data_IF_191021486005
#
_entry.id   IF_191021486005
#
_cell.length_a   1.000
_cell.length_b   1.000
_cell.length_c   1.000
_cell.angle_alpha   90.00
_cell.angle_beta   90.00
_cell.angle_gamma   90.00
#
_symmetry.space_group_name_H-M   'P 1'
#
loop_
_entity.id
_entity.type
_entity.pdbx_description
1 polymer ?
#
# COMPACT_ATOMS: atom_id res chain seq x y z
N UNK A 1 5.34 -11.73 3.20
CA UNK A 1 4.60 -11.15 2.51
C UNK A 1 5.07 -11.14 0.55
N UNK A 2 6.13 -10.89 0.12
CA UNK A 2 6.48 -10.86 -1.31
C UNK A 2 5.92 -12.47 -1.61
N UNK A 3 6.55 -13.14 -1.37
CA UNK A 3 6.04 -15.04 -2.11
C UNK A 3 4.50 -15.07 -2.30
N UNK A 4 3.49 -14.18 -1.43
CA UNK A 4 2.26 -13.96 -1.42
C UNK A 4 1.73 -13.72 -2.58
N UNK A 5 2.19 -13.04 -2.81
CA UNK A 5 2.20 -11.98 -4.51
C UNK A 5 2.69 -12.17 -5.73
N UNK A 6 3.46 -13.31 -6.22
CA UNK A 6 4.22 -13.80 -7.00
C UNK A 6 3.56 -14.80 -7.63
N UNK A 7 2.22 -15.71 -7.08
CA UNK A 7 1.80 -16.43 -7.93
C UNK A 7 2.71 -17.68 -8.51
N UNK A 8 3.10 -17.48 -9.88
CA UNK A 8 3.76 -18.44 -10.62
C UNK A 8 5.51 -17.63 -10.87
N UNK A 9 5.60 -16.46 -10.62
CA UNK A 9 6.30 -15.53 -11.08
C UNK A 9 7.50 -15.26 -10.29
N UNK A 10 7.75 -16.31 -9.25
CA UNK A 10 9.10 -16.59 -8.50
C UNK A 10 10.17 -15.81 -8.73
N UNK A 11 10.70 -16.08 -10.27
CA UNK A 11 11.92 -15.94 -10.74
C UNK A 11 12.23 -14.45 -10.74
N UNK A 12 10.54 -13.40 -10.88
CA UNK A 12 10.58 -12.42 -11.65
C UNK A 12 11.05 -11.30 -10.36
N UNK A 13 10.88 -12.08 -8.86
CA UNK A 13 10.42 -11.20 -8.12
C UNK A 13 10.62 -9.80 -8.00
N UNK A 14 11.94 -9.80 -8.49
CA UNK A 14 12.75 -8.43 -8.00
C UNK A 14 12.02 -7.19 -8.79
N UNK A 15 11.71 -7.49 -9.93
CA UNK A 15 10.75 -6.88 -10.56
C UNK A 15 9.25 -6.17 -9.78
N UNK A 16 8.81 -6.93 -9.15
CA UNK A 16 7.71 -6.83 -8.28
C UNK A 16 7.80 -5.91 -7.38
N UNK A 17 9.49 -5.74 -6.80
CA UNK A 17 9.44 -5.01 -5.31
C UNK A 17 9.50 -3.94 -5.16
N UNK A 18 9.45 -2.84 -6.01
CA UNK A 18 9.18 -1.44 -6.45
C UNK A 18 7.46 -1.23 -6.41
N UNK A 19 6.48 -1.93 -6.47
CA UNK A 19 5.35 -2.12 -6.61
C UNK A 19 4.63 -2.18 -5.06
N UNK A 20 5.24 -3.52 -4.76
CA UNK A 20 5.09 -4.03 -3.51
C UNK A 20 5.78 -3.21 -2.55
N UNK A 21 6.51 -2.89 -2.24
CA UNK A 21 7.19 -1.67 -1.54
C UNK A 21 6.14 -0.43 -1.10
N UNK A 22 5.97 0.02 -2.49
CA UNK A 22 4.90 1.34 -2.67
C UNK A 22 3.73 0.79 -1.82
N UNK A 23 3.26 -0.11 -2.22
CA UNK A 23 1.88 -0.79 -1.54
C UNK A 23 1.79 -0.84 0.15
N UNK A 24 3.19 -1.52 0.21
CA UNK A 24 3.30 -1.65 1.57
C UNK A 24 3.66 0.11 2.43
N UNK A 25 3.93 0.97 1.71
CA UNK A 25 3.97 1.95 2.23
C UNK A 25 2.87 2.60 2.80
N UNK A 26 1.54 2.21 1.43
CA UNK A 26 0.50 2.88 1.54
C UNK A 26 -0.67 2.27 2.39
N UNK A 27 0.09 1.45 3.44
CA UNK A 27 -1.10 0.87 4.20
C UNK A 27 -0.76 1.13 5.90
N UNK A 28 -1.94 1.70 6.48
CA UNK A 28 -1.55 2.02 7.55
C UNK A 28 -0.96 0.98 8.61
N UNK A 29 -0.23 1.17 9.73
CA UNK A 29 -0.25 0.07 10.45
C UNK A 29 -0.96 0.18 12.00
N UNK A 30 -0.66 -1.38 12.51
CA UNK A 30 -1.94 -1.35 12.92
C UNK A 30 -1.65 -0.72 14.62
N UNK A 31 -0.57 -0.53 14.82
CA UNK A 31 -0.33 -0.08 16.31
C UNK A 31 -0.20 1.33 16.01
N UNK A 32 -0.40 2.48 15.28
CA UNK A 32 -0.23 3.50 14.70
C UNK A 32 -1.39 4.37 14.07
N UNK A 33 -1.95 3.59 13.22
CA UNK A 33 -3.20 3.81 12.54
C UNK A 33 -2.92 4.98 11.43
N UNK A 34 -1.42 4.47 11.10
CA UNK A 34 -0.88 5.76 9.95
C UNK A 34 -0.46 5.29 8.86
N UNK A 35 0.11 5.40 7.71
CA UNK A 35 0.87 4.38 6.73
C UNK A 35 2.27 5.23 6.73
N UNK A 36 3.14 4.30 6.26
CA UNK A 36 4.42 4.79 6.36
C UNK A 36 4.74 6.39 5.19
N UNK A 37 3.52 6.28 4.42
CA UNK A 37 3.96 7.59 3.37
C UNK A 37 3.74 8.91 4.21
N UNK A 38 2.47 8.84 5.21
CA UNK A 38 2.08 9.72 6.09
C UNK A 38 2.81 10.23 7.10
N UNK A 39 3.49 8.99 7.68
CA UNK A 39 4.48 9.22 8.41
C UNK A 39 5.85 9.72 8.06
N UNK A 40 6.41 9.73 6.62
CA UNK A 40 7.70 9.94 5.99
C UNK A 40 7.22 11.41 5.14
N UNK A 41 6.07 11.98 4.80
CA UNK A 41 5.52 13.12 4.04
C UNK A 41 4.51 13.41 4.62
N UNK A 42 3.96 13.67 5.62
CA UNK A 42 3.23 14.43 6.43
C UNK A 42 1.57 14.38 5.47
N UNK A 43 1.19 13.59 4.09
CA UNK A 43 0.19 13.39 3.37
C UNK A 43 0.02 11.91 2.99
N UNK A 44 -0.57 11.59 2.62
CA UNK A 44 -1.06 10.10 1.48
C UNK A 44 -0.50 10.25 0.24
N UNK A 45 0.09 9.20 -0.46
CA UNK A 45 0.44 9.36 -1.68
C UNK A 45 -0.63 8.72 -2.42
N UNK A 46 -0.73 9.45 -3.38
CA UNK A 46 -2.23 9.07 -4.63
C UNK A 46 -1.55 7.81 -4.94
N UNK A 47 -2.22 6.78 -5.00
CA UNK A 47 -1.53 5.30 -5.41
C UNK A 47 -1.99 5.56 -7.42
N UNK A 48 -1.08 4.20 -8.09
CA UNK A 48 -1.81 4.43 -9.55
C UNK A 48 -3.60 4.24 -9.49
N UNK A 49 -3.73 3.01 -8.06
CA UNK A 49 -5.02 2.34 -8.22
C UNK A 49 -6.39 3.50 -8.04
N UNK A 50 -5.69 4.29 -7.38
CA UNK A 50 -6.75 5.26 -6.67
C UNK A 50 -7.14 6.63 -7.80
N UNK A 51 -6.81 6.50 -8.92
CA UNK A 51 -7.20 7.07 -10.33
C UNK A 51 -7.48 6.33 -11.52
N UNK A 52 -7.17 5.57 -11.25
CA UNK A 52 -8.03 4.21 -12.04
C UNK A 52 -9.42 4.00 -11.34
N UNK A 53 -9.42 3.58 -10.06
CA UNK A 53 -10.67 2.96 -9.36
C UNK A 53 -11.25 3.82 -8.32
N UNK A 54 -10.59 5.54 -8.45
CA UNK A 54 -10.85 6.22 -7.08
C UNK A 54 -10.48 5.71 -5.81
N UNK A 55 -10.56 7.10 -4.30
CA UNK A 55 -10.29 6.54 -3.85
C UNK A 55 -10.87 6.08 -2.51
N UNK A 56 -10.43 4.66 -2.20
CA UNK A 56 -11.10 4.14 -1.55
C UNK A 56 -11.72 4.98 -0.05
N UNK A 57 -12.98 5.17 0.01
CA UNK A 57 -13.14 5.77 1.57
C UNK A 57 -12.70 5.72 2.69
N UNK A 58 -11.70 5.96 3.22
CA UNK A 58 -10.60 5.09 4.56
C UNK A 58 -11.63 5.47 5.52
N UNK A 59 -11.57 6.71 5.77
CA UNK A 59 -12.69 7.12 6.52
C UNK A 59 -14.06 6.42 7.51
N UNK A 60 -14.76 5.10 6.54
CA UNK A 60 -15.33 4.23 6.99
C UNK A 60 -14.97 3.73 8.05
N UNK A 61 -13.94 3.38 8.20
CA UNK A 61 -12.99 2.63 9.06
C UNK A 61 -12.60 2.64 10.45
N UNK A 62 -12.50 4.37 10.88
CA UNK A 62 -12.12 5.02 11.45
C UNK A 62 -13.63 5.16 12.55
N UNK A 63 -14.26 4.90 12.48
CA UNK A 63 -15.59 5.48 13.57
C UNK A 63 -16.25 4.43 13.70
N UNK A 64 -15.28 3.28 13.83
CA UNK A 64 -15.89 1.64 14.70
C UNK A 64 -15.00 1.75 15.85
#
# INVERSE_FOLDING_TARGET
>A
MIRAYLADEQAEWDLHLCSLAAAYRAVPHESTGQSPNMLATGQEVRLPADVIFGQPDYNAKMVD
#
